data_IF_571257526541
#
_entry.id   IF_571257526541
#
_cell.length_a   1.000
_cell.length_b   1.000
_cell.length_c   1.000
_cell.angle_alpha   90.00
_cell.angle_beta   90.00
_cell.angle_gamma   90.00
#
_symmetry.space_group_name_H-M   'P 1'
#
loop_
_entity.id
_entity.type
_entity.pdbx_description
1 polymer ?
#
# COMPACT_ATOMS: atom_id res chain seq x y z
N UNK A 1 10.42 -12.56 9.39
CA UNK A 1 9.39 -12.04 7.85
C UNK A 1 9.34 -10.53 7.98
N UNK A 2 10.46 -9.99 7.24
CA UNK A 2 10.02 -8.28 7.57
C UNK A 2 8.77 -7.78 7.41
N UNK A 3 8.05 -6.98 8.02
CA UNK A 3 6.88 -6.70 7.83
C UNK A 3 6.89 -5.81 6.48
N UNK A 4 7.56 -5.20 5.54
CA UNK A 4 7.82 -5.10 4.06
C UNK A 4 6.98 -6.27 3.21
N UNK A 5 7.38 -7.40 3.41
CA UNK A 5 7.31 -8.60 2.67
C UNK A 5 5.55 -8.64 2.81
N UNK A 6 5.42 -9.13 4.36
CA UNK A 6 3.60 -9.02 4.91
C UNK A 6 2.98 -8.22 4.27
N UNK A 7 3.55 -7.18 4.10
CA UNK A 7 2.56 -5.94 3.68
C UNK A 7 2.39 -5.89 2.01
N UNK A 8 3.44 -6.14 1.74
CA UNK A 8 3.27 -6.38 -0.20
C UNK A 8 2.68 -7.42 -0.31
N UNK A 9 2.72 -9.25 0.26
CA UNK A 9 1.19 -10.25 -0.05
C UNK A 9 0.24 -10.03 0.51
N UNK A 10 -0.08 -8.80 1.44
CA UNK A 10 -1.85 -8.19 1.85
C UNK A 10 -1.96 -7.64 0.52
N UNK A 11 -1.40 -6.79 0.21
CA UNK A 11 -1.75 -5.70 -0.54
C UNK A 11 -2.11 -6.20 -2.21
N UNK A 12 -0.99 -7.51 -2.47
CA UNK A 12 -1.23 -8.64 -3.36
C UNK A 12 -2.29 -8.59 -3.26
N UNK A 13 -3.06 -9.79 -2.03
CA UNK A 13 -4.26 -10.47 -1.99
C UNK A 13 -5.50 -9.45 -1.94
N UNK A 14 -5.59 -8.16 -1.27
CA UNK A 14 -6.51 -7.33 -1.88
C UNK A 14 -6.66 -6.63 -3.25
N UNK A 15 -5.77 -6.46 -3.82
CA UNK A 15 -5.53 -5.89 -5.38
C UNK A 15 -6.40 -6.94 -6.32
N UNK A 16 -5.96 -8.47 -5.68
CA UNK A 16 -6.50 -9.83 -6.54
C UNK A 16 -8.09 -9.77 -6.35
N UNK A 17 -8.27 -9.95 -4.88
CA UNK A 17 -9.53 -9.49 -4.33
C UNK A 17 -10.24 -8.17 -5.60
N UNK A 18 -10.02 -7.21 -5.29
CA UNK A 18 -10.74 -6.02 -6.24
C UNK A 18 -10.32 -6.10 -7.56
N UNK A 19 -9.88 -6.84 -8.28
CA UNK A 19 -9.48 -7.00 -9.79
C UNK A 19 -10.01 -8.52 -10.22
N UNK A 20 -10.35 -9.36 -8.97
CA UNK A 20 -10.49 -10.57 -9.83
C UNK A 20 -11.72 -11.20 -11.02
N UNK A 21 -12.07 -9.73 -11.48
CA UNK A 21 -12.26 -9.22 -12.82
C UNK A 21 -12.12 -9.25 -13.66
N UNK A 22 -10.98 -8.58 -13.90
CA UNK A 22 -10.09 -8.07 -15.33
C UNK A 22 -8.69 -8.92 -15.84
N UNK A 23 -9.11 -8.85 -16.89
CA UNK A 23 -7.53 -9.14 -17.83
C UNK A 23 -6.46 -8.50 -17.28
N UNK A 24 -4.93 -8.48 -17.21
CA UNK A 24 -3.67 -8.54 -16.91
C UNK A 24 -3.24 -7.93 -15.17
N UNK A 25 -3.21 -9.12 -14.79
CA UNK A 25 -3.33 -9.36 -13.15
C UNK A 25 -1.50 -8.96 -13.20
N UNK A 26 -0.81 -9.54 -13.84
CA UNK A 26 1.02 -9.54 -14.21
C UNK A 26 1.22 -8.70 -14.34
N UNK A 27 0.91 -8.10 -15.49
CA UNK A 27 1.57 -6.21 -15.50
C UNK A 27 1.63 -5.40 -14.63
N UNK A 28 0.41 -5.67 -13.54
CA UNK A 28 0.02 -4.09 -12.75
C UNK A 28 0.79 -5.22 -11.57
N UNK A 29 0.90 -6.55 -10.86
CA UNK A 29 2.00 -6.59 -10.35
C UNK A 29 3.35 -5.85 -10.57
N UNK A 30 3.88 -6.43 -11.62
CA UNK A 30 5.14 -5.88 -11.55
C UNK A 30 5.42 -4.91 -11.50
N UNK A 31 4.83 -3.91 -11.69
CA UNK A 31 4.87 -1.67 -11.70
C UNK A 31 4.12 -1.48 -10.27
N UNK A 32 3.85 -2.44 -9.16
CA UNK A 32 3.77 -2.13 -7.32
C UNK A 32 4.88 -2.00 -7.14
N UNK A 33 5.23 -0.59 -6.36
CA UNK A 33 6.36 -0.28 -6.10
C UNK A 33 5.62 -0.05 -4.10
N UNK A 34 6.46 -0.76 -3.02
CA UNK A 34 6.32 -0.87 -1.98
C UNK A 34 7.67 -0.07 -1.41
N UNK A 35 7.63 1.04 -1.15
CA UNK A 35 9.30 1.33 -0.55
C UNK A 35 8.86 1.89 0.71
N UNK A 36 10.47 2.42 1.19
CA UNK A 36 10.03 3.66 2.63
C UNK A 36 9.68 4.66 1.83
N UNK A 37 9.02 5.51 2.63
CA UNK A 37 8.40 6.53 2.29
C UNK A 37 9.23 7.57 1.38
N UNK A 38 9.22 8.81 0.87
CA UNK A 38 10.18 9.55 0.41
C UNK A 38 10.35 10.88 1.45
N UNK A 39 11.13 11.57 1.37
CA UNK A 39 11.84 12.13 2.62
C UNK A 39 10.54 13.20 2.57
N UNK A 40 10.82 14.11 4.24
CA UNK A 40 9.66 14.52 3.89
C UNK A 40 8.25 14.02 4.41
N UNK A 41 7.62 12.62 4.88
CA UNK A 41 6.99 11.89 4.89
C UNK A 41 6.95 11.47 5.74
N UNK A 42 6.22 11.26 7.08
CA UNK A 42 6.19 10.75 7.49
C UNK A 42 5.31 9.60 7.98
N UNK A 43 5.58 7.93 7.02
CA UNK A 43 4.90 6.75 7.57
C UNK A 43 6.12 5.92 7.49
N UNK A 44 5.63 4.93 7.62
CA UNK A 44 6.47 3.39 7.97
C UNK A 44 6.78 2.93 6.65
N UNK A 45 5.79 3.18 5.60
CA UNK A 45 5.89 2.39 4.18
C UNK A 45 5.10 3.63 3.42
N UNK A 46 5.15 3.40 2.13
CA UNK A 46 4.43 3.98 1.03
C UNK A 46 4.43 3.30 0.11
N UNK A 47 2.93 3.19 -1.36
CA UNK A 47 2.72 2.43 -2.36
C UNK A 47 2.42 3.29 -3.67
N UNK A 48 3.00 2.91 -4.24
CA UNK A 48 2.23 3.92 -5.77
C UNK A 48 1.05 2.65 -6.33
N UNK A 49 0.37 2.15 -5.60
CA UNK A 49 -0.42 1.80 -5.98
C UNK A 49 -1.59 1.86 -6.69
N UNK A 50 -1.76 2.79 -5.91
CA UNK A 50 -3.18 3.48 -6.74
C UNK A 50 -2.73 3.92 -8.29
N UNK A 51 -1.85 4.63 -8.41
CA UNK A 51 -1.67 5.04 -9.93
C UNK A 51 -1.26 3.70 -10.51
N UNK A 52 -0.65 2.95 -10.14
CA UNK A 52 -0.49 1.46 -11.00
C UNK A 52 -1.11 1.02 -11.61
N UNK A 53 -2.50 1.11 -10.18
CA UNK A 53 -3.72 -0.02 -11.22
C UNK A 53 -4.52 0.70 -12.13
N UNK A 54 -4.76 1.95 -11.45
CA UNK A 54 -5.31 2.96 -12.02
C UNK A 54 -5.61 2.62 -13.35
N UNK A 55 -4.10 2.95 -14.15
CA UNK A 55 -3.90 2.81 -15.55
C UNK A 55 -4.08 1.81 -16.63
N UNK A 56 -4.55 0.53 -15.73
CA UNK A 56 -4.48 -0.55 -16.42
C UNK A 56 -6.52 -0.88 -16.13
N UNK A 57 -7.06 -0.06 -14.90
CA UNK A 57 -8.66 -0.18 -14.67
C UNK A 57 -9.55 0.72 -15.06
N UNK A 58 -8.75 1.85 -16.04
CA UNK A 58 -9.44 3.33 -16.59
C UNK A 58 -10.45 3.69 -15.80
N UNK A 59 -9.85 4.00 -14.24
CA UNK A 59 -10.56 4.65 -13.10
C UNK A 59 -9.80 5.88 -12.91
N UNK A 60 -10.60 6.82 -11.94
CA UNK A 60 -9.84 7.55 -11.56
C UNK A 60 -8.84 7.25 -10.35
N UNK A 61 -7.50 7.52 -10.32
CA UNK A 61 -6.44 7.21 -9.22
C UNK A 61 -7.00 7.75 -7.67
N UNK A 62 -7.73 8.56 -7.56
CA UNK A 62 -8.36 9.07 -6.20
C UNK A 62 -9.17 7.64 -5.74
N UNK A 63 -10.23 7.69 -6.46
CA UNK A 63 -11.01 6.31 -6.15
C UNK A 63 -10.39 4.80 -5.71
N UNK A 64 -9.68 4.34 -7.05
CA UNK A 64 -9.06 3.63 -6.35
C UNK A 64 -8.43 3.40 -5.11
N UNK A 65 -7.64 4.58 -4.69
CA UNK A 65 -6.91 4.62 -3.50
C UNK A 65 -7.41 4.61 -2.06
N UNK A 66 -8.70 5.17 -2.36
CA UNK A 66 -9.96 5.18 -1.22
C UNK A 66 -10.76 3.14 -1.65
N UNK A 67 -11.04 2.71 -2.31
CA UNK A 67 -11.34 1.05 -2.34
C UNK A 67 -9.62 0.33 -1.65
N UNK A 68 -8.39 0.81 -2.26
CA UNK A 68 -7.51 -0.31 -1.53
C UNK A 68 -7.72 0.48 0.06
N UNK A 69 -7.60 1.91 0.09
CA UNK A 69 -7.35 2.20 1.72
C UNK A 69 -9.00 0.82 2.60
N UNK A 70 -9.95 0.96 2.01
CA UNK A 70 -10.86 0.63 2.80
C UNK A 70 -10.67 -1.09 3.24
N UNK A 71 -9.99 -1.65 2.38
CA UNK A 71 -9.61 -2.90 2.73
C UNK A 71 -8.11 -3.24 3.54
N UNK A 72 -7.46 -1.83 3.29
CA UNK A 72 -6.20 -2.14 4.26
C UNK A 72 -6.92 -1.91 5.41
N UNK A 73 -7.47 -0.98 5.67
CA UNK A 73 -7.89 -0.66 6.94
C UNK A 73 -8.77 -2.05 8.23
N UNK A 74 -8.82 -2.90 7.33
CA UNK A 74 -9.18 -4.38 8.06
C UNK A 74 -7.98 -5.08 8.58
N UNK A 75 -6.86 -5.10 7.93
CA UNK A 75 -5.63 -5.16 8.44
C UNK A 75 -5.42 -4.77 9.89
N UNK A 76 -5.13 -5.38 10.78
CA UNK A 76 -5.21 -4.79 12.49
C UNK A 76 -3.85 -4.68 12.73
N UNK A 77 -2.75 -4.72 12.16
CA UNK A 77 -1.33 -4.21 12.36
C UNK A 77 -1.33 -2.46 11.22
N UNK A 78 -2.02 -2.02 10.72
CA UNK A 78 -2.11 -0.96 10.20
C UNK A 78 -2.29 -0.21 11.27
N UNK A 79 -1.94 1.20 11.39
CA UNK A 79 -2.63 2.22 12.43
C UNK A 79 -2.94 3.37 11.64
N UNK A 80 -2.49 3.75 10.37
CA UNK A 80 -3.10 5.16 9.80
C UNK A 80 -2.32 4.98 8.98
N UNK A 81 -3.46 5.84 7.86
CA UNK A 81 -3.39 5.53 5.93
C UNK A 81 -3.31 6.43 5.64
N UNK A 82 -2.73 7.58 4.86
CA UNK A 82 -2.92 8.34 4.52
C UNK A 82 -2.68 8.73 2.95
N UNK A 83 -3.98 9.16 2.15
CA UNK A 83 -3.58 9.47 0.40
C UNK A 83 -3.67 10.72 0.41
N UNK A 84 -1.84 10.58 -0.51
CA UNK A 84 -1.03 12.04 -0.77
C UNK A 84 -1.70 12.07 -2.43
N UNK A 85 -2.19 13.54 -2.43
CA UNK A 85 -2.21 13.86 -4.29
C UNK A 85 -3.19 12.49 -4.81
N UNK A 86 -3.10 12.73 -5.74
CA UNK A 86 -3.70 11.64 -6.68
C UNK A 86 -3.60 10.25 -6.26
N UNK A 87 -3.21 9.42 -5.55
CA UNK A 87 -2.94 8.12 -5.42
C UNK A 87 -1.47 7.29 -5.19
N UNK A 88 -0.89 8.39 -3.71
CA UNK A 88 0.51 7.70 -3.13
C UNK A 88 -0.32 6.98 -1.81
N UNK A 89 -0.63 5.84 -1.83
CA UNK A 89 -0.75 5.63 -0.43
C UNK A 89 0.41 5.16 1.19
N UNK A 90 0.44 5.98 1.78
CA UNK A 90 1.48 6.46 2.95
C UNK A 90 0.71 5.44 4.35
N UNK A 91 1.37 4.80 4.73
CA UNK A 91 0.76 3.47 5.51
C UNK A 91 1.95 3.88 6.96
N UNK A 92 1.32 3.42 8.14
CA UNK A 92 1.96 3.76 9.50
C UNK A 92 1.13 2.38 9.85
N UNK A 93 2.42 1.61 10.49
CA UNK A 93 2.17 -0.03 10.93
C UNK A 93 1.45 0.51 12.60
N UNK A 94 0.97 0.06 13.39
CA UNK A 94 0.99 -0.77 14.54
C UNK A 94 2.41 -0.59 15.29
N UNK A 95 3.07 0.05 15.90
CA UNK A 95 4.32 -0.60 16.46
C UNK A 95 3.87 -1.74 17.27
N UNK A 96 4.32 -2.65 17.19
CA UNK A 96 4.26 -3.14 18.54
C UNK A 96 5.47 -2.75 19.07
N UNK A 97 5.52 -2.73 20.57
CA UNK A 97 6.42 -2.11 21.23
C UNK A 97 8.27 -2.46 21.17
N UNK A 98 8.52 -3.73 20.13
CA UNK A 98 9.85 -4.12 20.05
C UNK A 98 10.88 -3.55 19.02
N UNK A 99 10.56 -2.82 18.10
CA UNK A 99 11.23 -2.33 16.88
C UNK A 99 11.34 -0.91 16.68
N UNK A 100 10.65 0.15 18.02
CA UNK A 100 10.85 1.81 18.05
C UNK A 100 12.65 1.77 18.07
N UNK A 101 13.32 1.36 18.16
CA UNK A 101 15.09 1.32 19.14
C UNK A 101 15.91 1.12 18.52
N UNK A 102 15.54 0.38 16.69
CA UNK A 102 16.98 0.12 16.38
C UNK A 102 17.24 1.08 15.32
N UNK A 103 16.63 2.08 14.88
CA UNK A 103 17.02 2.63 13.37
C UNK A 103 17.62 4.42 14.71
N UNK A 104 17.92 4.22 15.48
CA UNK A 104 19.20 5.65 16.60
C UNK A 104 19.78 4.45 17.33
N UNK A 105 20.56 3.86 16.49
CA UNK A 105 21.97 3.90 17.23
C UNK A 105 23.26 3.44 15.64
#
# INVERSE_FOLDING_TARGET
MSYFKTLKEDINKILKNIILKKKNKKKIYDKIQISDPPSGIHADVSTNIAFTACKFLKINPRDFADIVVTELKKLNYIKKIIIEGPGFINIDLKKNIGLKKLKKF
#
